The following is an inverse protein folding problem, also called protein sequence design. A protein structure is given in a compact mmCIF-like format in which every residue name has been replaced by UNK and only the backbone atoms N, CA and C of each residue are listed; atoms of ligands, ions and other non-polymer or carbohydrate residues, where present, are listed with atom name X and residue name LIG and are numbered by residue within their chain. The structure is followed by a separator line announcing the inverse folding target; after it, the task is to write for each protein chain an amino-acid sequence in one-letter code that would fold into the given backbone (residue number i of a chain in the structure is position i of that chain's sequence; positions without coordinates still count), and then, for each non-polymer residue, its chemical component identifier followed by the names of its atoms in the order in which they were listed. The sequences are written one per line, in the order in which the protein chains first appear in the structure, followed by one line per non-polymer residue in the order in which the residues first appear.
data_IF_934816417720
#
_entry.id   IF_934816417720
#
_cell.length_a   1.000
_cell.length_b   1.000
_cell.length_c   1.000
_cell.angle_alpha   90.00
_cell.angle_beta   90.00
_cell.angle_gamma   90.00
#
_symmetry.space_group_name_H-M   'P 1'
#
loop_
_entity.id
_entity.type
_entity.pdbx_description
1 polymer ?
#
# COMPACT_ATOMS: atom_id res chain seq x y z
N UNK A 1 -13.69 -20.07 -4.11
CA UNK A 1 -13.18 -19.00 -3.14
C UNK A 1 -13.35 -17.77 -3.50
N UNK A 2 -14.00 -16.68 -3.30
CA UNK A 2 -13.91 -15.51 -3.61
C UNK A 2 -12.65 -14.78 -3.60
N UNK A 3 -12.60 -14.08 -4.62
CA UNK A 3 -11.20 -12.88 -4.58
C UNK A 3 -11.57 -11.78 -4.77
N UNK A 4 -10.98 -10.60 -4.15
CA UNK A 4 -11.35 -9.12 -4.20
C UNK A 4 -9.70 -8.84 -5.30
N UNK A 5 -10.07 -8.24 -6.61
CA UNK A 5 -9.12 -7.46 -6.58
C UNK A 5 -8.97 -6.24 -6.38
N UNK A 6 -7.40 -5.49 -6.25
CA UNK A 6 -7.17 -4.09 -5.50
C UNK A 6 -6.17 -4.05 -6.84
N UNK A 7 -6.26 -2.57 -7.39
CA UNK A 7 -5.41 -2.17 -8.57
C UNK A 7 -5.59 -0.64 -8.66
N UNK A 8 -4.30 -0.02 -8.88
CA UNK A 8 -4.68 1.17 -9.02
C UNK A 8 -5.04 1.23 -10.96
N UNK A 9 -5.72 2.35 -11.10
CA UNK A 9 -5.80 2.47 -12.76
C UNK A 9 -5.85 3.80 -13.60
N UNK A 10 -4.87 3.96 -14.46
CA UNK A 10 -4.75 4.78 -15.83
C UNK A 10 -4.42 3.71 -16.94
N UNK A 11 -4.26 2.94 -16.94
CA UNK A 11 -4.74 2.04 -17.99
C UNK A 11 -5.33 0.66 -17.41
N UNK A 12 -6.01 0.91 -17.84
CA UNK A 12 -7.30 -0.98 -18.29
C UNK A 12 -6.96 -1.91 -18.50
N UNK A 13 -5.94 -2.09 -19.38
CA UNK A 13 -5.51 -3.38 -19.94
C UNK A 13 -5.34 -4.53 -19.03
N UNK A 14 -4.25 -3.89 -18.19
CA UNK A 14 -4.12 -4.46 -16.90
C UNK A 14 -4.05 -5.29 -15.92
N UNK A 15 -5.40 -4.27 -15.86
CA UNK A 15 -6.86 -4.81 -14.96
C UNK A 15 -7.42 -5.86 -15.56
N UNK A 16 -8.09 -5.49 -17.21
CA UNK A 16 -8.70 -6.62 -17.46
C UNK A 16 -7.89 -8.11 -17.85
N UNK A 17 -6.47 -8.00 -17.75
CA UNK A 17 -5.84 -9.42 -17.63
C UNK A 17 -6.29 -9.71 -16.56
N UNK A 18 -5.67 -9.52 -15.54
CA UNK A 18 -6.38 -9.66 -14.06
C UNK A 18 -7.81 -10.05 -14.10
N UNK A 19 -8.96 -9.37 -13.76
CA UNK A 19 -10.04 -9.57 -13.83
C UNK A 19 -9.96 -11.32 -14.64
N UNK A 20 -10.05 -11.59 -15.28
CA UNK A 20 -10.15 -12.76 -16.33
C UNK A 20 -9.42 -13.69 -15.90
N UNK A 21 -8.23 -13.44 -15.33
CA UNK A 21 -7.39 -14.83 -15.08
C UNK A 21 -7.74 -14.99 -13.61
N UNK A 22 -8.30 -13.66 -12.48
CA UNK A 22 -8.99 -14.32 -11.10
C UNK A 22 -9.49 -14.46 -10.94
N UNK A 23 -10.90 -13.98 -11.86
CA UNK A 23 -12.38 -13.95 -12.13
C UNK A 23 -12.89 -13.15 -10.50
N UNK A 24 -12.85 -12.13 -10.30
CA UNK A 24 -12.68 -11.39 -9.42
C UNK A 24 -14.22 -10.88 -8.38
N UNK A 25 -14.82 -11.59 -7.52
CA UNK A 25 -16.13 -11.18 -7.56
C UNK A 25 -16.22 -9.29 -7.31
N UNK A 26 -15.26 -8.82 -7.06
CA UNK A 26 -14.76 -7.23 -6.76
C UNK A 26 -13.86 -6.65 -7.02
N UNK A 27 -13.63 -5.80 -7.52
CA UNK A 27 -12.74 -4.79 -7.72
C UNK A 27 -12.79 -3.59 -7.32
N UNK A 28 -11.44 -3.40 -6.37
CA UNK A 28 -11.63 -1.88 -5.69
C UNK A 28 -9.87 -1.58 -6.80
N UNK A 29 -10.70 -0.02 -7.10
CA UNK A 29 -9.87 0.66 -8.03
C UNK A 29 -9.68 1.88 -7.74
N UNK A 30 -8.00 1.78 -7.16
CA UNK A 30 -7.35 3.57 -6.44
C UNK A 30 -7.86 4.22 -7.55
N UNK A 31 -7.63 5.56 -7.31
CA UNK A 31 -8.36 6.64 -8.61
C UNK A 31 -7.71 7.71 -8.31
N UNK A 32 -7.42 8.78 -8.91
CA UNK A 32 -7.10 9.88 -8.43
C UNK A 32 -8.22 11.35 -8.22
N UNK A 33 -8.03 12.28 -7.00
CA UNK A 33 -9.14 12.79 -6.98
C UNK A 33 -9.42 14.01 -8.06
N UNK A 34 -10.49 14.22 -8.92
CA UNK A 34 -10.55 14.95 -10.04
C UNK A 34 -9.88 14.18 -11.28
N UNK A 35 -9.62 12.63 -11.70
CA UNK A 35 -9.38 11.79 -12.68
C UNK A 35 -9.73 12.18 -13.94
N UNK A 36 -8.12 12.07 -14.75
CA UNK A 36 -8.37 12.44 -15.81
C UNK A 36 -9.26 11.61 -16.36
N UNK A 37 -9.88 12.39 -17.71
CA UNK A 37 -10.90 11.42 -18.70
C UNK A 37 -10.03 9.98 -18.95
N UNK A 38 -9.02 9.88 -19.15
CA UNK A 38 -8.37 8.90 -19.32
C UNK A 38 -8.63 7.67 -18.31
N UNK A 39 -8.53 7.83 -16.48
CA UNK A 39 -9.51 7.41 -15.70
C UNK A 39 -10.86 6.76 -15.97
N UNK A 40 -11.62 7.96 -15.99
CA UNK A 40 -13.12 7.85 -15.90
C UNK A 40 -13.08 7.01 -17.52
N UNK A 41 -13.02 6.56 -18.89
CA UNK A 41 -12.84 6.36 -19.52
C UNK A 41 -12.68 4.64 -19.72
N UNK A 42 -11.24 4.24 -18.70
CA UNK A 42 -11.04 3.11 -18.09
C UNK A 42 -11.94 2.55 -16.95
N UNK A 43 -12.60 3.50 -16.33
CA UNK A 43 -13.57 2.70 -15.35
C UNK A 43 -14.97 2.39 -16.23
N UNK A 44 -15.04 3.28 -16.89
CA UNK A 44 -16.62 3.24 -17.89
C UNK A 44 -16.30 1.71 -18.98
N UNK A 45 -15.22 1.31 -19.40
CA UNK A 45 -15.02 0.42 -20.29
C UNK A 45 -14.82 -1.00 -19.14
N UNK A 46 -14.36 -0.63 -18.06
CA UNK A 46 -14.16 -1.74 -17.00
C UNK A 46 -15.69 -1.95 -16.95
N UNK A 47 -16.48 -1.19 -16.34
CA UNK A 47 -17.96 -1.41 -15.75
C UNK A 47 -18.85 -1.64 -16.98
N UNK A 48 -18.54 -1.49 -18.38
CA UNK A 48 -19.57 -1.94 -19.82
C UNK A 48 -19.19 -3.60 -20.17
N UNK A 49 -17.78 -3.93 -19.34
CA UNK A 49 -17.13 -4.89 -20.07
C UNK A 49 -17.62 -6.02 -18.81
N UNK A 50 -17.59 -5.42 -17.56
CA UNK A 50 -17.76 -6.45 -16.56
C UNK A 50 -18.50 -6.37 -14.87
N UNK A 51 -19.48 -4.88 -15.46
CA UNK A 51 -19.78 -4.24 -14.12
C UNK A 51 -20.93 -4.97 -13.66
N UNK A 52 -21.77 -6.28 -14.91
CA UNK A 52 -22.87 -7.25 -14.52
C UNK A 52 -22.72 -8.11 -13.80
N UNK A 53 -21.24 -8.78 -13.77
CA UNK A 53 -20.89 -9.92 -12.72
C UNK A 53 -19.85 -9.86 -11.97
N UNK A 54 -19.28 -8.48 -11.75
CA UNK A 54 -18.21 -7.81 -10.59
C UNK A 54 -18.88 -6.65 -10.32
N UNK A 55 -18.56 -6.74 -8.65
CA UNK A 55 -18.46 -5.46 -8.32
C UNK A 55 -17.68 -4.33 -8.29
N UNK A 56 -17.55 -3.42 -9.11
CA UNK A 56 -16.13 -2.50 -9.68
C UNK A 56 -16.74 -1.46 -8.47
N UNK A 57 -15.72 -1.33 -7.52
CA UNK A 57 -16.22 -0.01 -6.96
C UNK A 57 -14.31 1.08 -7.03
N UNK A 58 -14.47 2.21 -6.78
CA UNK A 58 -13.58 3.63 -7.11
C UNK A 58 -13.46 3.81 -5.57
N UNK A 59 -12.12 4.10 -5.09
CA UNK A 59 -11.27 4.97 -3.88
C UNK A 59 -10.40 5.87 -4.72
N UNK A 60 -11.04 7.12 -4.31
CA UNK A 60 -9.97 8.14 -4.24
C UNK A 60 -9.08 8.33 -3.63
N UNK A 61 -7.87 8.80 -4.01
CA UNK A 61 -6.42 8.99 -3.54
C UNK A 61 -5.60 9.54 -4.30
N UNK A 62 -4.47 10.91 -3.21
CA UNK A 62 -3.55 11.33 -4.21
C UNK A 62 -3.09 10.22 -5.18
N UNK A 63 -2.68 10.43 -6.48
CA UNK A 63 -1.52 9.82 -7.53
C UNK A 63 -0.62 9.87 -7.22
N UNK A 64 0.31 11.18 -6.65
CA UNK A 64 1.19 11.47 -6.50
C UNK A 64 1.72 10.87 -5.19
N UNK A 65 1.19 11.06 -3.83
CA UNK A 65 1.97 10.86 -2.56
C UNK A 65 1.45 9.17 -2.66
N UNK A 66 3.03 8.48 -2.75
CA UNK A 66 3.37 7.16 -2.71
C UNK A 66 2.61 7.29 -0.96
N UNK A 67 2.80 7.41 -0.12
CA UNK A 67 2.38 7.27 1.04
C UNK A 67 0.90 7.38 1.71
N UNK A 68 0.37 8.41 0.82
CA UNK A 68 -1.19 8.18 0.90
C UNK A 68 -2.14 6.82 -0.02
N UNK A 69 -1.37 6.57 -0.87
CA UNK A 69 -1.39 5.32 -1.56
C UNK A 69 -1.36 4.01 -1.17
N UNK A 70 -0.20 4.02 -0.34
CA UNK A 70 0.24 2.91 0.25
C UNK A 70 -0.75 2.77 1.44
N UNK A 71 -1.35 4.06 2.42
CA UNK A 71 -2.36 3.82 3.57
C UNK A 71 -3.74 4.00 2.67
N UNK A 72 -3.96 4.18 1.55
CA UNK A 72 -5.21 3.94 0.46
C UNK A 72 -5.36 2.64 0.85
N UNK A 73 -4.69 1.74 0.18
CA UNK A 73 -4.27 0.19 -0.05
C UNK A 73 -4.65 -0.52 0.58
N UNK A 74 -3.64 -0.29 2.07
CA UNK A 74 -3.61 -0.94 3.53
C UNK A 74 -5.14 -1.04 4.23
N UNK A 75 -5.37 0.24 4.02
CA UNK A 75 -7.02 0.44 4.36
C UNK A 75 -7.79 -0.47 3.74
N UNK A 76 -7.84 -0.47 2.31
CA UNK A 76 -8.66 -1.06 1.74
C UNK A 76 -8.72 -3.14 1.47
N UNK A 77 -7.15 -3.40 1.81
CA UNK A 77 -6.98 -5.05 2.65
C UNK A 77 -7.40 -5.45 3.71
N UNK A 78 -7.72 -4.23 4.54
CA UNK A 78 -8.02 -4.20 6.25
C UNK A 78 -9.57 -4.38 6.32
N UNK A 79 -10.12 -3.67 5.34
CA UNK A 79 -11.64 -3.64 5.05
C UNK A 79 -12.25 -5.53 4.39
N UNK A 80 -11.30 -5.64 3.69
CA UNK A 80 -11.87 -7.09 2.55
C UNK A 80 -10.99 -8.39 3.09
N UNK A 81 -10.36 -7.89 4.16
CA UNK A 81 -9.98 -9.20 4.95
C UNK A 81 -10.98 -9.85 5.56
N UNK A 82 -11.98 -9.07 6.68
CA UNK A 82 -12.98 -9.56 7.33
C UNK A 82 -14.14 -10.35 6.84
N UNK A 83 -13.99 -10.90 5.49
CA UNK A 83 -14.97 -11.54 4.62
C UNK A 83 -14.29 -12.58 4.28
N UNK A 84 -12.71 -13.05 4.84
CA UNK A 84 -12.38 -14.49 4.62
C UNK A 84 -12.28 -14.57 2.78
N UNK A 85 -12.10 -13.51 2.27
CA UNK A 85 -11.70 -12.92 0.79
C UNK A 85 -10.30 -13.71 0.20
N UNK A 86 -9.99 -13.79 -1.21
CA UNK A 86 -8.67 -13.97 -1.11
C UNK A 86 -7.95 -12.76 -1.73
N UNK A 87 -7.19 -11.97 -1.49
CA UNK A 87 -7.06 -10.90 -1.43
C UNK A 87 -5.67 -10.65 -2.96
N UNK A 88 -5.92 -10.12 -3.72
CA UNK A 88 -4.90 -10.17 -5.20
C UNK A 88 -4.58 -8.64 -5.32
N UNK A 89 -3.40 -7.99 -5.24
CA UNK A 89 -3.24 -7.11 -5.39
C UNK A 89 -2.22 -6.73 -7.00
N UNK A 90 -2.87 -6.13 -7.95
CA UNK A 90 -2.24 -5.40 -8.99
C UNK A 90 -1.72 -3.93 -8.72
N UNK A 91 -0.21 -4.36 -9.63
CA UNK A 91 0.49 -3.44 -9.23
C UNK A 91 0.70 -2.28 -10.95
N UNK A 92 0.32 -3.09 -11.53
CA UNK A 92 0.58 -2.68 -12.89
C UNK A 92 -0.36 -1.68 -13.48
N UNK A 93 -1.31 -1.04 -12.96
CA UNK A 93 -2.33 0.20 -13.49
C UNK A 93 -2.19 1.29 -13.17
N UNK A 94 -0.97 1.60 -13.00
CA UNK A 94 -1.12 3.02 -12.38
C UNK A 94 0.70 3.68 -12.88
N UNK A 95 0.49 4.78 -12.73
CA UNK A 95 2.03 5.63 -12.81
C UNK A 95 2.88 5.35 -11.65
N UNK A 96 4.17 5.48 -11.65
CA UNK A 96 5.44 4.87 -10.84
C UNK A 96 5.37 5.27 -9.20
N UNK A 97 4.42 6.33 -8.86
CA UNK A 97 3.89 6.81 -7.55
C UNK A 97 3.04 5.48 -6.93
N UNK A 98 1.79 5.23 -8.40
CA UNK A 98 0.67 4.68 -7.85
C UNK A 98 1.45 2.91 -7.60
N UNK A 99 2.01 2.57 -8.37
CA UNK A 99 2.43 1.08 -8.86
C UNK A 99 3.39 0.89 -7.11
N UNK A 100 4.45 1.71 -6.36
CA UNK A 100 5.41 1.73 -5.68
C UNK A 100 4.35 1.92 -4.21
N UNK A 101 3.71 3.32 -4.37
CA UNK A 101 2.35 2.98 -2.80
C UNK A 101 1.37 1.74 -2.96
N UNK A 102 0.88 1.11 -3.89
CA UNK A 102 0.38 0.14 -4.05
C UNK A 102 1.34 -0.76 -3.49
N UNK A 103 2.32 -1.38 -4.22
CA UNK A 103 3.12 -2.09 -3.27
C UNK A 103 3.66 -2.50 -2.09
N UNK A 104 3.85 -1.04 -1.38
CA UNK A 104 4.31 -0.47 0.08
C UNK A 104 2.83 -1.00 0.80
N UNK A 105 1.78 -0.61 0.38
CA UNK A 105 0.41 -0.99 0.92
C UNK A 105 0.09 -2.38 0.97
N UNK A 106 0.64 -2.96 0.30
CA UNK A 106 0.38 -4.53 0.32
C UNK A 106 1.07 -5.30 1.45
N UNK A 107 2.88 -4.84 1.44
CA UNK A 107 3.84 -5.14 2.06
C UNK A 107 3.43 -5.15 3.44
N UNK A 108 2.97 -3.41 3.78
CA UNK A 108 2.61 -3.29 5.07
C UNK A 108 1.38 -4.29 5.83
N UNK A 109 0.53 -4.79 4.96
CA UNK A 109 -0.14 -5.61 5.04
C UNK A 109 -0.43 -6.95 5.07
N UNK A 110 0.91 -7.62 4.53
CA UNK A 110 1.39 -8.73 4.29
C UNK A 110 0.51 -10.02 4.42
N UNK A 111 -0.03 -10.13 5.64
CA UNK A 111 -0.30 -10.87 6.62
C UNK A 111 -1.88 -11.69 5.89
N UNK A 112 -2.46 -11.06 4.85
CA UNK A 112 -3.92 -10.30 4.34
C UNK A 112 -3.92 -10.70 3.21
N UNK A 113 -2.99 -10.61 2.35
CA UNK A 113 -2.57 -10.29 0.91
C UNK A 113 -2.02 -12.29 0.31
N UNK A 114 -2.83 -12.60 -0.68
CA UNK A 114 -2.59 -13.81 -1.07
C UNK A 114 -1.68 -13.72 -2.37
N UNK A 115 -1.63 -12.64 -2.84
CA UNK A 115 -0.87 -12.72 -4.32
C UNK A 115 -0.68 -10.97 -4.68
N UNK A 116 0.30 -10.90 -4.82
CA UNK A 116 1.42 -9.25 -5.65
C UNK A 116 1.46 -9.75 -6.94
N UNK A 117 1.17 -8.64 -7.92
CA UNK A 117 1.26 -9.25 -9.67
C UNK A 117 1.32 -8.15 -9.87
N UNK A 118 2.46 -8.22 -10.75
CA UNK A 118 2.61 -7.30 -12.44
C UNK A 118 2.08 -7.70 -13.77
N UNK A 119 1.49 -7.13 -14.47
CA UNK A 119 1.23 -7.68 -15.88
C UNK A 119 2.26 -7.20 -17.07
N UNK A 120 3.21 -8.20 -17.52
CA UNK A 120 3.79 -7.43 -18.63
C UNK A 120 3.16 -7.20 -19.86
N UNK A 121 2.62 -6.40 -20.29
CA UNK A 121 1.80 -5.73 -21.22
C UNK A 121 2.31 -6.15 -23.02
N UNK A 122 3.66 -6.46 -22.88
CA UNK A 122 4.06 -6.92 -23.67
C UNK A 122 3.89 -8.39 -24.07
N UNK A 123 3.61 -9.30 -23.52
CA UNK A 123 3.58 -10.38 -23.12
C UNK A 123 2.03 -10.94 -22.72
N UNK A 124 1.21 -10.01 -22.37
CA UNK A 124 0.37 -10.12 -21.83
C UNK A 124 0.50 -11.05 -20.25
N UNK A 125 1.29 -11.55 -19.93
CA UNK A 125 1.80 -12.32 -18.56
C UNK A 125 1.61 -11.66 -17.48
N UNK A 126 0.95 -12.34 -16.53
CA UNK A 126 1.08 -12.06 -15.01
C UNK A 126 2.61 -12.86 -14.33
N UNK A 127 3.36 -11.35 -13.56
CA UNK A 127 4.27 -12.06 -12.81
C UNK A 127 4.01 -11.74 -11.42
N UNK A 128 4.27 -12.85 -10.86
CA UNK A 128 4.09 -12.76 -9.05
C UNK A 128 5.58 -11.97 -8.58
N UNK A 129 4.44 -11.16 -7.98
CA UNK A 129 5.96 -10.83 -6.96
C UNK A 129 5.85 -10.82 -5.44
N UNK A 130 7.10 -11.09 -4.75
CA UNK A 130 7.26 -11.68 -3.79
C UNK A 130 6.19 -10.79 -2.62
N UNK A 131 6.11 -11.12 -1.53
CA UNK A 131 5.37 -10.73 -0.43
C UNK A 131 6.49 -10.34 0.65
N UNK A 132 6.52 -9.03 0.74
CA UNK A 132 7.84 -8.97 2.11
C UNK A 132 7.15 -8.50 2.84
N UNK A 133 7.90 -8.39 4.17
CA UNK A 133 7.58 -7.76 5.17
C UNK A 133 8.91 -6.51 6.06
N UNK A 134 8.32 -5.81 6.07
CA UNK A 134 9.10 -4.76 6.47
C UNK A 134 10.04 -4.52 7.64
N UNK A 135 9.82 -6.29 8.34
CA UNK A 135 11.13 -6.38 9.63
C UNK A 135 11.06 -5.37 10.79
N UNK A 136 10.05 -4.87 10.98
CA UNK A 136 10.30 -3.64 11.77
C UNK A 136 9.83 -3.82 13.21
N UNK A 137 9.85 -4.01 14.25
CA UNK A 137 9.30 -4.62 15.63
C UNK A 137 8.36 -3.67 16.30
N UNK A 138 7.79 -3.70 16.91
CA UNK A 138 6.38 -3.43 17.42
C UNK A 138 6.90 -1.57 18.45
N UNK A 139 8.08 -1.98 18.97
CA UNK A 139 8.92 -0.62 19.78
C UNK A 139 9.00 0.09 18.93
N UNK A 140 9.86 -0.14 17.42
CA UNK A 140 10.30 0.89 16.42
C UNK A 140 9.18 1.28 15.99
N UNK A 141 8.13 0.56 15.55
CA UNK A 141 6.86 1.81 14.75
C UNK A 141 6.70 2.59 16.37
N UNK A 142 6.33 2.00 17.03
CA UNK A 142 5.83 3.30 18.34
C UNK A 142 6.77 4.33 18.17
N UNK A 143 7.93 4.46 18.40
CA UNK A 143 9.10 5.38 18.05
C UNK A 143 8.65 6.03 16.83
N UNK A 144 8.39 5.60 15.82
CA UNK A 144 8.48 6.59 14.89
C UNK A 144 6.98 6.90 14.25
N UNK A 145 5.26 6.29 15.17
CA UNK A 145 4.54 7.02 15.73
C UNK A 145 4.34 8.25 16.70
N UNK A 146 5.04 8.10 17.49
CA UNK A 146 5.54 9.31 18.12
C UNK A 146 6.29 10.69 17.93
N UNK A 147 7.15 10.24 16.63
CA UNK A 147 7.84 11.48 15.92
C UNK A 147 6.66 11.87 14.96
N UNK A 148 6.03 11.27 14.86
CA UNK A 148 4.93 11.98 13.89
C UNK A 148 3.78 12.68 14.96
N UNK A 149 3.57 12.21 16.02
CA UNK A 149 3.01 12.81 16.92
C UNK A 149 3.77 14.52 17.64
N UNK A 150 4.81 14.60 17.36
CA UNK A 150 5.62 15.79 17.43
C UNK A 150 6.56 15.64 18.92
N UNK A 151 6.76 13.99 19.47
CA UNK A 151 7.68 13.58 20.13
C UNK A 151 9.44 14.11 19.45
N UNK A 152 10.03 14.93 20.10
CA UNK A 152 11.30 15.48 19.10
C UNK A 152 12.34 14.94 19.94
N UNK A 153 12.31 14.32 21.19
CA UNK A 153 13.28 13.84 22.21
C UNK A 153 13.77 12.84 22.70
N UNK A 154 14.95 11.85 22.92
CA UNK A 154 15.04 11.06 23.28
C UNK A 154 14.07 10.52 24.74
N UNK A 155 14.06 11.81 25.05
CA UNK A 155 13.79 11.78 26.62
C UNK A 155 11.95 11.87 26.61
N UNK A 156 11.53 12.42 25.68
CA UNK A 156 9.73 12.40 25.24
C UNK A 156 9.74 11.05 24.84
N UNK A 157 10.34 10.41 24.27
CA UNK A 157 10.30 9.11 23.74
C UNK A 157 10.69 7.93 24.62
N UNK A 158 11.08 7.96 25.43
CA UNK A 158 11.82 7.04 26.42
C UNK A 158 10.26 7.13 27.78
N UNK A 159 10.06 8.29 27.83
CA UNK A 159 9.10 8.86 29.17
C UNK A 159 7.26 7.86 28.01
N UNK A 160 7.21 8.21 26.99
CA UNK A 160 6.31 8.23 26.21
C UNK A 160 5.66 6.55 25.80
N UNK A 161 7.24 5.61 25.14
CA UNK A 161 7.02 4.46 25.30
C UNK A 161 7.43 3.91 26.59
N UNK A 162 7.59 4.05 27.62
CA UNK A 162 8.35 3.29 28.59
C UNK A 162 9.25 2.62 28.51
N UNK A 163 10.09 3.12 27.94
CA UNK A 163 11.48 2.27 28.02
C UNK A 163 13.01 3.21 28.23
N UNK A 164 13.54 2.31 28.87
CA UNK A 164 14.97 3.60 29.33
C UNK A 164 15.92 3.84 27.80
N UNK A 165 16.27 5.21 28.57
CA UNK A 165 17.36 6.15 27.42
C UNK A 165 18.44 5.53 26.75
N UNK A 166 18.84 4.55 27.20
CA UNK A 166 19.79 3.59 26.56
C UNK A 166 18.94 2.93 25.66
N UNK A 167 18.14 1.82 25.63
CA UNK A 167 16.82 1.64 24.88
C UNK A 167 16.63 2.27 23.34
N UNK A 168 16.13 3.52 23.82
CA UNK A 168 16.02 4.76 22.75
C UNK A 168 16.95 5.46 21.83
N UNK A 169 17.65 5.30 22.54
CA UNK A 169 18.77 5.62 21.81
C UNK A 169 19.61 4.27 20.92
N UNK A 170 19.45 3.15 20.76
CA UNK A 170 19.70 2.27 20.02
C UNK A 170 18.48 1.93 18.83
N UNK A 171 17.57 1.90 19.47
CA UNK A 171 16.12 2.18 18.53
C UNK A 171 16.52 3.20 17.50
N UNK A 172 16.64 4.27 17.94
CA UNK A 172 17.20 5.56 16.82
C UNK A 172 18.06 5.57 15.95
N UNK A 173 19.15 4.95 16.34
CA UNK A 173 20.16 4.56 15.80
C UNK A 173 20.27 3.10 14.92
N UNK A 174 19.30 1.96 15.13
CA UNK A 174 18.75 1.28 13.83
C UNK A 174 17.65 1.71 13.21
N UNK A 175 16.92 2.44 13.36
CA UNK A 175 15.89 3.17 12.48
C UNK A 175 16.64 4.06 11.49
N UNK A 176 17.42 4.49 11.75
CA UNK A 176 18.90 5.70 11.41
C UNK A 176 19.23 4.67 10.12
N UNK A 177 19.91 3.74 10.25
CA UNK A 177 20.47 2.32 9.93
C UNK A 177 19.62 2.20 8.53
N UNK A 178 18.24 2.27 9.02
CA UNK A 178 16.72 1.48 8.21
C UNK A 178 16.37 2.45 6.88
N UNK A 179 16.87 3.87 7.19
CA UNK A 179 16.78 4.49 6.70
C UNK A 179 15.35 5.22 6.92
N UNK A 180 15.03 4.86 8.02
CA UNK A 180 13.72 5.67 8.45
C UNK A 180 13.50 6.54 9.38
N UNK A 181 14.54 6.90 9.93
CA UNK A 181 14.97 8.24 10.57
C UNK A 181 15.76 8.84 10.09
N UNK A 182 16.09 10.31 9.75
CA UNK A 182 16.93 10.86 9.19
C UNK A 182 18.29 10.58 10.05
N UNK A 183 19.14 10.73 9.52
CA UNK A 183 20.77 10.55 9.67
C UNK A 183 21.33 11.36 11.08
N UNK A 184 21.03 12.64 10.96
CA UNK A 184 21.33 13.90 11.61
C UNK A 184 20.21 14.63 12.38
N UNK A 185 19.01 14.59 12.20
CA UNK A 185 18.21 14.91 12.58
C UNK A 185 17.13 14.20 13.68
N UNK A 186 16.53 13.95 14.18
CA UNK A 186 15.06 12.88 14.98
C UNK A 186 13.72 13.47 14.02
N UNK A 187 13.60 13.39 12.71
CA UNK A 187 12.75 13.63 12.10
C UNK A 187 12.82 12.33 11.75
N UNK A 188 11.60 11.85 11.24
CA UNK A 188 10.86 10.48 10.15
C UNK A 188 11.14 10.82 8.91
N UNK A 189 11.79 10.19 8.18
CA UNK A 189 11.69 9.72 6.59
C UNK A 189 10.49 9.39 5.86
N UNK A 190 10.10 9.74 4.57
CA UNK A 190 9.48 9.23 4.21
C UNK A 190 9.12 7.60 3.87
N UNK A 191 10.29 6.50 4.32
CA UNK A 191 10.49 5.36 4.55
C UNK A 191 9.66 5.11 5.80
N UNK A 192 10.21 5.72 6.81
CA UNK A 192 9.64 5.85 7.81
C UNK A 192 8.32 5.84 8.24
N UNK A 193 7.04 6.54 7.28
CA UNK A 193 6.10 6.60 7.57
C UNK A 193 5.13 5.80 6.29
N UNK A 194 6.23 5.24 5.06
CA UNK A 194 5.71 3.87 4.55
C UNK A 194 5.45 2.84 5.75
N UNK A 195 6.73 3.02 6.74
CA UNK A 195 7.15 1.32 7.39
C UNK A 195 5.60 1.05 8.57
N UNK A 196 5.06 2.25 8.64
CA UNK A 196 4.02 2.35 9.63
C UNK A 196 2.35 2.29 9.31
N UNK A 197 2.89 2.32 8.16
CA UNK A 197 0.93 2.27 7.45
C UNK A 197 0.52 0.37 8.00
#
# INVERSE_FOLDING_TARGET
METTLISTIYDVEPVMICITKFSPKKVLLLTEDNGSDVMKESEETLANAFGRFIDIKSQETDSKDSVKIASAVANAIEKEKKSGIKIVVNISGGERPQALGTLFGAYSKHQFVDRIVFVDDSKKEIIDLPILKYGISSTKKKILKCLIDGFNSVKQLSDKINISRGMTYNHIRELRDMGLIDKEILEITTAGRLAIV
#
